data_IF_487290624447
#
_entry.id   IF_487290624447
#
_cell.length_a   1.000
_cell.length_b   1.000
_cell.length_c   1.000
_cell.angle_alpha   90.00
_cell.angle_beta   90.00
_cell.angle_gamma   90.00
#
_symmetry.space_group_name_H-M   'P 1'
#
loop_
_entity.id
_entity.type
_entity.pdbx_description
1 polymer ?
#
# COMPACT_ATOMS: atom_id res chain seq x y z
N UNK A 1 39.99 12.97 -15.32
CA UNK A 1 38.71 12.13 -15.16
C UNK A 1 37.50 13.30 -14.45
N UNK A 2 36.54 12.55 -15.52
CA UNK A 2 35.17 13.79 -16.37
C UNK A 2 34.55 13.81 -15.37
N UNK A 3 34.20 15.36 -14.91
CA UNK A 3 33.28 15.58 -13.99
C UNK A 3 31.44 15.67 -14.67
N UNK A 4 31.70 15.93 -16.84
CA UNK A 4 30.82 16.06 -17.46
C UNK A 4 29.92 14.51 -17.16
N UNK A 5 30.80 13.60 -17.59
CA UNK A 5 30.06 12.44 -17.87
C UNK A 5 29.13 12.20 -16.50
N UNK A 6 29.50 12.34 -15.60
CA UNK A 6 28.94 12.31 -14.74
C UNK A 6 27.22 12.91 -14.46
N UNK A 7 27.25 13.98 -14.52
CA UNK A 7 26.58 15.55 -14.59
C UNK A 7 25.31 14.89 -15.85
N UNK A 8 25.89 14.40 -16.96
CA UNK A 8 24.87 13.87 -17.90
C UNK A 8 23.84 12.91 -17.49
N UNK A 9 24.57 11.84 -17.02
CA UNK A 9 24.30 10.42 -16.54
C UNK A 9 22.68 10.78 -15.74
N UNK A 10 23.18 11.29 -14.27
CA UNK A 10 22.42 12.29 -13.55
C UNK A 10 21.08 12.52 -14.16
N UNK A 11 21.13 13.50 -14.71
CA UNK A 11 20.38 14.51 -15.63
C UNK A 11 19.49 13.22 -16.48
N UNK A 12 19.96 12.31 -16.87
CA UNK A 12 19.06 11.46 -18.18
C UNK A 12 18.58 10.63 -16.94
N UNK A 13 18.89 10.29 -15.78
CA UNK A 13 18.14 9.68 -14.97
C UNK A 13 16.70 9.90 -14.46
N UNK A 14 17.32 11.78 -13.84
CA UNK A 14 15.91 12.26 -13.78
C UNK A 14 14.91 12.41 -14.56
N UNK A 15 15.20 12.71 -15.72
CA UNK A 15 13.84 12.33 -16.89
C UNK A 15 13.34 11.28 -16.89
N UNK A 16 13.68 10.44 -16.24
CA UNK A 16 13.43 9.02 -16.55
C UNK A 16 12.60 8.39 -15.15
N UNK A 17 12.16 9.03 -13.88
CA UNK A 17 11.96 9.19 -12.81
C UNK A 17 10.18 9.74 -13.62
N UNK A 18 9.42 8.93 -12.87
CA UNK A 18 7.44 9.12 -12.77
C UNK A 18 7.61 9.60 -11.49
N UNK A 19 6.58 10.91 -11.40
CA UNK A 19 6.31 11.62 -10.57
C UNK A 19 5.05 10.29 -9.43
N UNK A 20 4.94 10.22 -8.42
CA UNK A 20 4.62 9.17 -7.72
C UNK A 20 3.23 9.39 -6.97
N UNK A 21 3.15 10.91 -6.83
CA UNK A 21 2.56 11.74 -5.41
C UNK A 21 1.02 11.53 -6.17
N UNK A 22 0.65 12.01 -7.87
CA UNK A 22 -0.83 11.79 -8.05
C UNK A 22 -1.16 9.99 -7.74
N UNK A 23 -0.81 9.26 -7.91
CA UNK A 23 -1.40 7.70 -7.35
C UNK A 23 -1.17 7.62 -5.76
N UNK A 24 -0.26 8.48 -4.97
CA UNK A 24 0.02 8.32 -3.69
C UNK A 24 -1.55 8.96 -2.84
N UNK A 25 -1.68 10.10 -3.94
CA UNK A 25 -2.89 11.05 -3.13
C UNK A 25 -4.14 10.20 -3.48
N UNK A 26 -4.65 9.72 -4.58
CA UNK A 26 -5.76 9.04 -4.80
C UNK A 26 -5.67 7.77 -4.48
N UNK A 27 -4.74 7.29 -3.84
CA UNK A 27 -4.68 6.17 -2.79
C UNK A 27 -4.89 6.36 -2.09
N UNK A 28 -4.70 7.21 -0.74
CA UNK A 28 -4.96 8.13 0.84
C UNK A 28 -6.85 8.44 0.52
N UNK A 29 -7.03 9.18 -1.21
CA UNK A 29 -8.45 9.29 -1.27
C UNK A 29 -9.06 8.45 -0.70
N UNK A 30 -9.13 7.07 -1.48
CA UNK A 30 -9.34 6.02 -1.76
C UNK A 30 -9.82 5.12 -0.08
N UNK A 31 -8.19 5.12 0.30
CA UNK A 31 -8.47 4.15 2.05
C UNK A 31 -9.22 5.62 2.62
N UNK A 32 -9.12 6.26 3.38
CA UNK A 32 -9.75 7.38 3.73
C UNK A 32 -11.18 7.09 3.92
N UNK A 33 -11.36 7.45 2.57
CA UNK A 33 -12.80 6.66 1.97
C UNK A 33 -13.45 5.48 2.71
N UNK A 34 -12.67 4.57 2.36
CA UNK A 34 -12.76 2.92 2.84
C UNK A 34 -13.31 3.14 4.53
N UNK A 35 -12.63 3.99 5.17
CA UNK A 35 -12.31 3.97 6.76
C UNK A 35 -13.46 4.75 7.12
N UNK A 36 -14.11 6.11 6.68
CA UNK A 36 -14.65 6.69 7.27
C UNK A 36 -16.04 5.85 6.57
N UNK A 37 -15.91 5.33 5.58
CA UNK A 37 -17.42 4.43 5.56
C UNK A 37 -17.82 3.36 6.91
N UNK A 38 -16.51 2.96 7.05
CA UNK A 38 -16.58 1.47 7.67
C UNK A 38 -16.86 2.21 9.58
N UNK A 39 -16.43 3.59 9.70
CA UNK A 39 -16.86 4.14 10.92
C UNK A 39 -18.17 4.92 10.97
N UNK A 40 -18.88 4.99 10.00
CA UNK A 40 -20.42 5.11 9.96
C UNK A 40 -20.96 4.00 9.70
N UNK A 41 -20.84 2.99 9.06
CA UNK A 41 -21.41 1.56 9.34
C UNK A 41 -21.54 1.30 10.82
N UNK A 42 -20.41 1.33 12.01
CA UNK A 42 -19.91 1.02 13.18
C UNK A 42 -20.85 2.06 13.80
N UNK A 43 -20.82 3.14 13.68
CA UNK A 43 -21.15 4.10 14.67
C UNK A 43 -22.76 4.22 14.38
N UNK A 44 -23.39 3.88 13.13
CA UNK A 44 -25.01 3.38 13.05
C UNK A 44 -25.38 2.15 13.66
N UNK A 45 -24.84 1.72 14.18
CA UNK A 45 -25.16 0.40 14.65
C UNK A 45 -25.37 -0.91 13.33
N UNK A 46 -25.82 -0.45 11.91
CA UNK A 46 -25.08 -1.30 10.62
C UNK A 46 -26.65 -1.76 10.78
N UNK A 47 -27.99 -1.49 10.54
CA UNK A 47 -28.97 -1.52 10.16
C UNK A 47 -29.12 -2.61 8.88
N UNK A 48 -29.68 -3.34 8.47
CA UNK A 48 -29.95 -4.41 7.56
C UNK A 48 -29.56 -2.92 6.29
N UNK A 49 -30.85 -2.08 6.19
CA UNK A 49 -31.09 -1.50 4.71
C UNK A 49 -29.63 -0.31 4.69
N UNK A 50 -28.80 -0.17 6.01
CA UNK A 50 -27.66 0.26 5.76
C UNK A 50 -26.23 -0.37 5.44
N UNK A 51 -26.39 -1.62 5.97
CA UNK A 51 -25.70 -2.48 5.01
C UNK A 51 -26.22 -2.96 4.03
N UNK A 52 -26.79 -3.45 3.19
CA UNK A 52 -26.89 -3.27 1.74
C UNK A 52 -26.24 -2.27 1.52
N UNK A 53 -26.42 -0.78 1.35
CA UNK A 53 -26.10 -0.19 0.97
C UNK A 53 -24.65 0.33 0.63
N UNK A 54 -23.87 0.00 2.22
CA UNK A 54 -23.06 0.58 2.28
C UNK A 54 -21.38 -0.80 1.56
N UNK A 55 -21.95 -1.97 2.23
CA UNK A 55 -21.26 -3.11 1.85
C UNK A 55 -20.36 -3.07 0.09
N UNK A 56 -21.90 -2.65 -0.90
CA UNK A 56 -20.70 -2.58 -2.62
C UNK A 56 -20.01 -1.40 -2.23
N UNK A 57 -20.16 0.02 -1.52
CA UNK A 57 -19.67 0.82 -1.89
C UNK A 57 -18.14 0.11 -1.05
N UNK A 58 -17.88 -0.24 0.08
CA UNK A 58 -16.88 -0.83 0.66
C UNK A 58 -16.00 -1.85 -0.22
N UNK A 59 -16.65 -2.51 -1.21
CA UNK A 59 -16.12 -3.57 -2.42
C UNK A 59 -15.40 -2.68 -2.66
N UNK A 60 -16.20 -1.43 -3.19
CA UNK A 60 -15.72 -0.63 -4.59
C UNK A 60 -14.32 -0.24 -4.20
N UNK A 61 -14.42 0.50 -2.70
CA UNK A 61 -13.23 1.31 -2.16
C UNK A 61 -11.78 0.49 -1.86
N UNK A 62 -12.10 -1.12 -1.59
CA UNK A 62 -11.14 -1.76 -1.34
C UNK A 62 -10.87 -2.26 -2.66
N UNK A 63 -11.26 -2.39 -3.75
CA UNK A 63 -11.05 -2.70 -5.23
C UNK A 63 -10.46 -1.09 -5.86
N UNK A 64 -10.36 -0.18 -6.01
CA UNK A 64 -10.05 0.79 -6.20
C UNK A 64 -8.76 1.15 -4.84
N UNK A 65 -8.36 0.94 -4.17
CA UNK A 65 -7.38 1.26 -3.25
C UNK A 65 -6.36 -0.17 -3.46
N UNK A 66 -6.80 -0.83 -3.72
CA UNK A 66 -5.93 -2.14 -4.16
C UNK A 66 -5.00 -1.78 -5.35
N UNK A 67 -5.87 -1.76 -6.69
CA UNK A 67 -5.33 -1.24 -7.63
C UNK A 67 -4.77 -0.13 -7.84
N UNK A 68 -4.92 1.02 -7.61
CA UNK A 68 -4.35 2.06 -7.35
C UNK A 68 -3.14 1.83 -6.22
N UNK A 69 -3.10 1.21 -5.50
CA UNK A 69 -1.83 0.38 -4.60
C UNK A 69 -0.92 -0.28 -5.38
N UNK A 70 -1.10 -1.48 -6.16
CA UNK A 70 -0.33 -1.69 -6.80
C UNK A 70 0.40 -1.36 -8.13
N UNK A 71 -0.84 0.15 -8.56
CA UNK A 71 -0.13 0.85 -10.03
C UNK A 71 1.51 1.62 -8.95
N UNK A 72 0.95 2.81 -7.71
CA UNK A 72 1.98 3.38 -7.07
C UNK A 72 3.17 2.38 -6.57
N UNK A 73 3.16 1.64 -5.89
CA UNK A 73 4.44 0.49 -5.30
C UNK A 73 4.60 -0.06 -6.75
N UNK A 74 4.48 0.17 -8.08
CA UNK A 74 4.84 -0.35 -9.85
C UNK A 74 5.81 0.85 -9.89
N UNK A 75 4.86 1.99 -9.78
CA UNK A 75 5.73 2.67 -10.12
C UNK A 75 6.85 3.29 -9.66
N UNK A 76 6.44 3.29 -7.80
CA UNK A 76 7.96 3.43 -6.89
C UNK A 76 8.97 2.52 -7.34
N UNK A 77 8.99 1.42 -7.73
CA UNK A 77 9.35 0.30 -8.09
C UNK A 77 10.30 0.27 -9.17
N UNK A 78 9.86 0.95 -9.97
CA UNK A 78 10.30 1.48 -11.36
C UNK A 78 11.56 2.44 -10.87
N UNK A 79 10.84 3.93 -10.14
CA UNK A 79 12.03 4.94 -9.90
C UNK A 79 12.79 4.18 -9.33
N UNK A 80 12.57 3.17 -7.92
CA UNK A 80 14.19 2.65 -7.42
C UNK A 80 14.44 2.01 -8.20
N UNK A 81 14.39 1.02 -9.68
CA UNK A 81 15.36 1.00 -10.08
C UNK A 81 16.21 1.85 -10.65
N UNK A 82 16.05 2.93 -11.26
CA UNK A 82 16.78 3.99 -11.51
C UNK A 82 17.62 4.34 -10.57
N UNK A 83 16.99 4.58 -9.22
CA UNK A 83 18.12 5.48 -8.15
C UNK A 83 19.16 4.29 -8.02
N UNK A 84 19.25 3.19 -7.41
CA UNK A 84 19.77 2.21 -7.00
C UNK A 84 19.64 0.47 -7.98
N UNK A 85 20.15 0.54 -8.89
CA UNK A 85 20.28 -0.76 -9.74
C UNK A 85 20.33 -1.95 -9.08
N UNK A 86 21.69 -2.14 -8.38
CA UNK A 86 22.17 -3.43 -8.10
C UNK A 86 20.94 -3.43 -6.40
N UNK A 87 20.62 -2.42 -6.08
CA UNK A 87 19.33 -2.55 -4.20
C UNK A 87 18.37 -3.64 -4.35
N UNK A 88 18.10 -4.13 -5.76
CA UNK A 88 16.75 -4.89 -5.49
C UNK A 88 16.95 -6.32 -6.31
N UNK A 89 16.25 -7.65 -5.54
CA UNK A 89 16.60 -8.87 -5.40
C UNK A 89 15.86 -9.70 -6.30
N UNK A 90 14.66 -8.71 -6.32
CA UNK A 90 13.43 -9.84 -7.20
C UNK A 90 12.92 -8.21 -9.11
N UNK A 91 12.47 -9.27 -9.51
CA UNK A 91 11.85 -8.35 -10.93
C UNK A 91 11.29 -7.53 -11.00
N UNK A 92 10.82 -6.45 -11.52
CA UNK A 92 9.89 -5.47 -11.50
C UNK A 92 8.31 -6.06 -11.47
N UNK A 93 8.17 -7.48 -12.09
CA UNK A 93 6.72 -8.16 -12.56
C UNK A 93 6.46 -8.74 -11.18
N UNK A 94 7.45 -8.67 -10.04
CA UNK A 94 6.79 -9.25 -9.10
C UNK A 94 6.30 -8.26 -7.91
N UNK A 95 6.81 -6.76 -8.55
CA UNK A 95 5.54 -5.56 -7.67
C UNK A 95 4.06 -6.08 -8.23
N UNK A 96 3.61 -6.59 -9.56
CA UNK A 96 2.24 -6.57 -9.57
C UNK A 96 1.60 -8.50 -9.07
N UNK A 97 2.68 -9.05 -9.95
CA UNK A 97 2.23 -10.88 -9.71
C UNK A 97 2.17 -11.25 -8.11
N UNK A 98 3.32 -10.31 -7.05
CA UNK A 98 2.99 -10.87 -5.61
C UNK A 98 1.57 -10.86 -5.23
N UNK A 99 0.74 -9.88 -5.42
CA UNK A 99 -0.56 -9.77 -5.41
C UNK A 99 -1.57 -10.49 -5.77
N UNK A 100 -1.79 -11.50 -6.56
CA UNK A 100 -2.27 -12.55 -7.60
C UNK A 100 -1.97 -14.03 -7.10
N UNK A 101 -0.72 -14.65 -6.97
CA UNK A 101 -0.20 -15.53 -6.76
C UNK A 101 -0.65 -15.59 -5.22
N UNK A 102 -1.47 -16.63 -4.70
CA UNK A 102 -1.58 -16.59 -3.53
C UNK A 102 -0.80 -16.91 -2.04
N UNK A 103 0.25 -18.02 -2.94
CA UNK A 103 1.53 -18.15 -1.75
C UNK A 103 2.26 -16.93 -1.43
N UNK A 104 2.64 -15.99 -2.23
CA UNK A 104 3.44 -14.43 -2.55
C UNK A 104 2.76 -14.02 -2.09
N UNK A 105 1.30 -13.89 -2.12
CA UNK A 105 0.54 -12.87 -1.28
C UNK A 105 1.13 -12.20 -0.02
N UNK A 106 1.63 -13.56 0.69
CA UNK A 106 1.99 -13.13 2.23
C UNK A 106 3.02 -12.58 2.52
N UNK A 107 4.35 -12.58 1.27
CA UNK A 107 5.45 -11.88 1.45
C UNK A 107 6.09 -11.43 1.10
N UNK A 108 5.67 -11.02 -0.51
CA UNK A 108 6.56 -10.55 -1.63
C UNK A 108 5.86 -8.72 -1.89
N UNK A 109 4.63 -8.79 -1.73
CA UNK A 109 4.55 -7.52 -1.46
C UNK A 109 5.35 -6.54 -0.30
N UNK A 110 5.34 -7.01 1.20
CA UNK A 110 6.02 -6.19 2.34
C UNK A 110 7.42 -6.31 1.82
N UNK A 111 8.35 -7.26 1.18
CA UNK A 111 9.69 -7.42 0.29
C UNK A 111 9.85 -6.05 -0.42
N UNK A 112 8.92 -5.96 -1.40
CA UNK A 112 8.90 -5.28 -2.47
C UNK A 112 8.82 -3.80 -1.96
N UNK A 113 7.62 -3.59 -0.65
CA UNK A 113 7.75 -2.22 -0.23
C UNK A 113 9.14 -2.09 0.52
N UNK A 114 9.53 -2.70 0.95
CA UNK A 114 11.09 -2.74 1.87
C UNK A 114 12.17 -2.41 0.59
N UNK A 115 12.32 -3.18 -0.34
CA UNK A 115 13.26 -2.77 -1.28
C UNK A 115 13.17 -1.55 -1.47
N UNK A 116 12.01 -1.11 -1.97
CA UNK A 116 11.66 0.26 -2.58
C UNK A 116 12.20 1.52 -1.50
N UNK A 117 11.52 1.08 -0.65
CA UNK A 117 12.03 1.82 0.84
C UNK A 117 13.36 2.42 0.90
N UNK A 118 14.13 1.11 0.92
CA UNK A 118 15.50 1.78 0.73
C UNK A 118 16.21 1.82 -0.43
N UNK A 119 15.69 1.51 -1.74
CA UNK A 119 16.46 2.55 -2.72
C UNK A 119 15.89 3.35 -3.01
N UNK A 120 15.12 4.26 -2.15
CA UNK A 120 14.71 5.45 -1.94
C UNK A 120 15.46 6.21 -0.65
N UNK A 121 16.53 6.06 -0.34
CA UNK A 121 17.84 6.51 0.59
C UNK A 121 16.91 6.45 2.10
N UNK A 122 15.30 5.74 2.44
CA UNK A 122 15.24 5.76 3.75
C UNK A 122 15.52 4.58 4.61
N UNK A 123 16.72 4.96 5.58
CA UNK A 123 17.70 3.78 5.53
C UNK A 123 17.11 3.39 6.93
N UNK A 124 17.40 2.74 8.32
CA UNK A 124 17.01 2.54 9.31
C UNK A 124 15.75 1.60 9.49
N UNK A 125 14.70 1.37 10.60
CA UNK A 125 13.73 0.88 11.08
C UNK A 125 12.74 0.93 10.11
N UNK A 126 12.20 -0.59 9.53
CA UNK A 126 11.23 0.19 8.09
C UNK A 126 9.45 -0.26 8.99
N UNK A 127 9.46 0.75 9.90
CA UNK A 127 8.25 0.22 11.12
C UNK A 127 7.10 0.64 10.49
N UNK A 128 6.51 1.28 9.78
CA UNK A 128 5.55 1.88 9.26
C UNK A 128 5.22 0.07 8.16
N UNK A 129 6.18 -0.02 7.08
CA UNK A 129 5.63 -1.47 6.40
C UNK A 129 5.84 -2.37 7.11
N UNK A 130 6.30 -2.53 7.89
CA UNK A 130 6.10 -3.63 8.74
C UNK A 130 4.88 -4.09 9.37
N UNK A 131 4.98 -2.72 10.33
CA UNK A 131 3.37 -2.68 11.00
C UNK A 131 2.43 -2.85 9.92
N UNK A 132 2.15 -1.82 9.25
CA UNK A 132 1.24 -1.93 7.96
C UNK A 132 0.56 -3.79 7.83
N UNK A 133 2.07 -3.76 7.45
CA UNK A 133 1.85 -5.57 6.54
C UNK A 133 1.28 -6.51 7.55
N UNK A 134 2.22 -6.13 8.84
CA UNK A 134 1.20 -7.45 10.48
C UNK A 134 -0.16 -7.32 10.29
N UNK A 135 -0.20 -6.06 10.65
CA UNK A 135 -1.81 -5.39 11.30
C UNK A 135 -2.47 -6.20 9.96
N UNK A 136 -2.35 -5.76 9.03
CA UNK A 136 -2.82 -6.36 7.78
C UNK A 136 -3.62 -8.02 7.77
N UNK A 137 -2.17 -8.69 8.35
CA UNK A 137 -2.41 -10.31 8.25
C UNK A 137 -2.96 -10.60 9.21
N UNK A 138 -2.73 -9.89 10.88
CA UNK A 138 -3.65 -10.16 11.89
C UNK A 138 -5.21 -10.01 11.99
N UNK A 139 -5.80 -9.56 10.95
CA UNK A 139 -7.14 -9.57 11.11
C UNK A 139 -7.68 -10.67 10.14
N UNK A 140 -6.67 -11.90 9.54
CA UNK A 140 -6.78 -12.96 9.12
C UNK A 140 -7.62 -13.75 9.92
N UNK A 141 -6.79 -14.71 11.30
CA UNK A 141 -7.74 -15.38 12.00
C UNK A 141 -8.47 -14.95 12.71
N UNK A 142 -8.96 -13.47 12.90
CA UNK A 142 -10.22 -13.17 13.64
C UNK A 142 -10.99 -13.42 12.48
N UNK A 143 -11.30 -12.70 11.24
CA UNK A 143 -12.17 -13.49 10.01
C UNK A 143 -12.19 -15.16 9.88
N UNK A 144 -11.54 -15.45 9.73
CA UNK A 144 -11.74 -16.67 10.19
C UNK A 144 -12.04 -17.59 11.32
N UNK A 145 -12.06 -17.36 12.40
CA UNK A 145 -12.87 -17.39 13.95
C UNK A 145 -13.82 -17.52 13.28
N UNK A 146 -14.29 -16.06 13.43
CA UNK A 146 -16.26 -15.39 12.84
C UNK A 146 -16.49 -16.81 12.00
N UNK A 147 -15.61 -17.03 10.74
CA UNK A 147 -16.37 -17.99 9.82
C UNK A 147 -16.71 -19.69 10.49
N UNK A 148 -15.64 -20.18 11.01
CA UNK A 148 -15.62 -20.94 11.79
C UNK A 148 -16.91 -21.58 12.71
N UNK A 149 -16.84 -19.93 13.57
CA UNK A 149 -18.40 -19.67 14.38
C UNK A 149 -19.47 -19.55 13.78
N UNK A 150 -19.58 -20.11 12.51
CA UNK A 150 -20.82 -19.56 11.62
C UNK A 150 -21.54 -18.11 11.36
N UNK A 151 -20.14 -17.39 12.16
CA UNK A 151 -20.66 -15.63 11.87
C UNK A 151 -20.31 -14.99 10.58
N UNK A 152 -20.99 -15.44 9.31
CA UNK A 152 -20.57 -15.42 8.06
C UNK A 152 -21.18 -13.83 7.37
N UNK A 153 -22.12 -13.49 8.36
CA UNK A 153 -23.03 -12.18 8.06
C UNK A 153 -22.15 -10.75 8.38
N UNK A 154 -21.41 -9.82 7.67
CA UNK A 154 -21.48 -8.42 7.79
C UNK A 154 -19.95 -8.42 8.03
N UNK A 155 -19.17 -9.74 7.47
CA UNK A 155 -17.70 -10.23 8.00
C UNK A 155 -16.70 -8.29 7.79
N UNK A 156 -17.05 -7.66 6.70
CA UNK A 156 -17.00 -7.15 6.20
C UNK A 156 -17.08 -5.93 6.76
N UNK A 157 -18.16 -5.84 8.09
CA UNK A 157 -18.33 -4.51 8.63
C UNK A 157 -17.94 -5.00 10.03
N UNK A 158 -17.48 -6.03 10.53
CA UNK A 158 -17.43 -6.51 12.02
C UNK A 158 -16.55 -5.93 12.55
N UNK A 159 -17.17 -4.91 14.30
CA UNK A 159 -16.43 -3.99 14.89
C UNK A 159 -15.21 -4.46 15.31
N UNK A 160 -15.34 -6.12 15.52
CA UNK A 160 -14.05 -6.21 15.84
C UNK A 160 -12.67 -6.03 14.99
N UNK A 161 -13.08 -6.21 13.45
CA UNK A 161 -12.00 -5.92 12.94
C UNK A 161 -11.65 -4.33 12.85
N UNK A 162 -12.63 -3.33 13.15
CA UNK A 162 -12.52 -2.07 12.53
C UNK A 162 -10.93 -1.83 12.83
N UNK A 163 -10.50 -1.78 14.20
CA UNK A 163 -9.09 -1.69 14.99
C UNK A 163 -8.09 -2.04 13.62
N UNK A 164 -7.89 -3.55 13.33
CA UNK A 164 -6.88 -3.83 12.03
C UNK A 164 -7.25 -2.57 11.05
N UNK A 165 -8.15 -3.14 10.97
CA UNK A 165 -8.46 -2.05 9.17
C UNK A 165 -8.08 -0.22 9.67
N UNK A 166 -8.61 0.28 10.73
CA UNK A 166 -8.39 1.73 10.97
C UNK A 166 -6.55 1.51 10.89
N UNK A 167 -5.73 0.77 11.87
CA UNK A 167 -4.92 0.83 12.31
C UNK A 167 -3.78 0.53 11.00
N UNK A 168 -4.47 -0.81 10.25
CA UNK A 168 -3.59 -1.02 8.68
C UNK A 168 -3.91 0.31 8.00
N UNK A 169 -4.78 0.96 7.76
CA UNK A 169 -4.85 1.85 6.92
C UNK A 169 -3.93 2.94 7.27
N UNK A 170 -3.95 3.23 8.35
CA UNK A 170 -3.25 4.34 8.70
C UNK A 170 -1.18 4.14 8.72
N UNK A 171 -1.13 3.28 9.07
CA UNK A 171 0.74 2.55 8.59
C UNK A 171 0.43 2.52 7.17
N UNK A 172 -0.27 1.91 5.95
CA UNK A 172 -0.31 2.36 4.85
C UNK A 172 -0.18 3.61 4.36
N UNK A 173 -0.84 4.50 4.33
CA UNK A 173 -1.14 6.01 4.45
C UNK A 173 0.43 6.45 4.73
N UNK A 174 0.99 6.28 5.73
CA UNK A 174 2.30 7.02 6.48
C UNK A 174 3.47 6.14 5.62
N UNK A 175 3.37 5.33 5.19
CA UNK A 175 3.91 4.20 4.45
C UNK A 175 4.46 4.44 2.82
N UNK A 176 2.95 5.56 2.49
CA UNK A 176 2.83 5.69 1.50
C UNK A 176 3.58 7.14 1.20
N UNK A 177 3.00 8.36 2.41
CA UNK A 177 3.88 9.28 2.36
C UNK A 177 4.96 9.22 2.42
N UNK A 178 5.76 8.65 3.18
CA UNK A 178 6.97 8.23 3.58
C UNK A 178 7.69 8.14 2.35
N UNK A 179 7.86 6.65 1.34
CA UNK A 179 8.25 6.57 0.20
C UNK A 179 8.35 7.37 -0.81
N UNK A 180 6.84 8.35 -0.55
CA UNK A 180 6.82 9.15 -1.82
C UNK A 180 7.71 10.85 -1.68
N UNK A 181 7.74 10.85 -0.44
CA UNK A 181 8.31 11.97 -0.42
C UNK A 181 9.39 11.95 -0.38
N UNK A 182 10.62 10.75 0.33
CA UNK A 182 11.30 10.24 -0.79
C UNK A 182 12.20 10.47 -1.74
N UNK A 183 11.46 9.79 -2.81
CA UNK A 183 11.47 9.53 -3.62
C UNK A 183 11.18 11.40 -4.64
N UNK A 184 10.04 12.07 -4.31
CA UNK A 184 9.79 13.50 -4.67
C UNK A 184 11.02 14.21 -4.65
N UNK A 185 11.69 13.58 -3.19
CA UNK A 185 13.11 14.94 -3.35
C UNK A 185 14.16 14.88 -4.20
N UNK A 186 14.21 13.76 -5.18
CA UNK A 186 14.73 13.04 -6.09
C UNK A 186 14.39 13.81 -7.73
N UNK A 187 13.35 14.39 -7.50
CA UNK A 187 12.71 14.77 -9.09
C UNK A 187 12.57 16.83 -8.61
N UNK A 188 13.03 17.06 -7.57
CA UNK A 188 13.12 18.79 -7.17
C UNK A 188 14.81 18.64 -7.88
N UNK A 189 14.89 19.83 -8.75
CA UNK A 189 16.20 20.08 -8.77
C UNK A 189 17.32 20.53 -7.41
#
# INVERSE_FOLDING_TARGET
MQPETVGIADASAVLVLRDPRELAAGLQVAVGGEVALLLAVTATGGTEGYLARATPLLVLFMLISGVVMVCWLRRCRLNAQVLAPDAHRYSPGFAVGGWFIPVAMWWIPRRVSLDVRRASGLGGRAWLVEGWWWTRLAKIPVALAMGLSGITSGLMTAPCLLPFNVLSAVLLVLTVREITAAQARHLSP
#
